data_IF_007662690822
#
_entry.id   IF_007662690822
#
_cell.length_a   1.000
_cell.length_b   1.000
_cell.length_c   1.000
_cell.angle_alpha   90.00
_cell.angle_beta   90.00
_cell.angle_gamma   90.00
#
_symmetry.space_group_name_H-M   'P 1'
#
loop_
_entity.id
_entity.type
_entity.pdbx_description
1 polymer ?
#
# COMPACT_ATOMS: atom_id res chain seq x y z
N UNK A 1 -40.88 16.60 36.52
CA UNK A 1 -39.31 16.94 36.29
C UNK A 1 -38.24 15.70 36.49
N UNK A 2 -38.50 14.62 35.59
CA UNK A 2 -37.23 13.21 36.65
C UNK A 2 -35.78 13.73 35.27
N UNK A 3 -35.28 13.67 35.58
CA UNK A 3 -34.03 14.03 35.17
C UNK A 3 -33.53 12.83 34.22
N UNK A 4 -33.50 12.51 33.03
CA UNK A 4 -32.58 11.44 32.74
C UNK A 4 -31.49 11.57 32.60
N UNK A 5 -30.58 10.76 33.07
CA UNK A 5 -29.31 10.27 33.52
C UNK A 5 -28.48 10.52 31.98
N UNK A 6 -27.76 11.58 32.11
CA UNK A 6 -26.95 12.06 30.75
C UNK A 6 -25.66 10.81 31.02
N UNK A 7 -26.01 9.39 30.30
CA UNK A 7 -24.55 8.75 29.96
C UNK A 7 -24.33 9.27 28.65
N UNK A 8 -24.07 10.59 28.60
CA UNK A 8 -23.07 10.69 27.32
C UNK A 8 -21.58 9.56 28.14
N UNK A 9 -21.90 8.71 27.08
CA UNK A 9 -20.81 7.60 26.99
C UNK A 9 -19.21 7.93 26.54
N UNK A 10 -18.27 8.06 27.05
CA UNK A 10 -17.03 7.99 26.61
C UNK A 10 -16.66 7.34 25.49
N UNK A 11 -17.12 7.38 24.06
CA UNK A 11 -17.23 6.87 22.96
C UNK A 11 -16.19 7.56 22.25
N UNK A 12 -15.26 8.65 22.38
CA UNK A 12 -13.75 9.29 22.29
C UNK A 12 -13.04 8.78 22.56
N UNK A 13 -12.84 8.59 23.80
CA UNK A 13 -11.45 8.07 24.40
C UNK A 13 -10.84 6.57 23.97
N UNK A 14 -11.92 5.59 23.57
CA UNK A 14 -11.43 4.37 22.63
C UNK A 14 -11.04 4.14 21.72
N UNK A 15 -11.75 5.89 20.69
CA UNK A 15 -11.26 6.00 19.20
C UNK A 15 -9.53 6.00 19.19
N UNK A 16 -8.97 6.50 19.98
CA UNK A 16 -7.42 7.37 19.93
C UNK A 16 -6.15 5.83 19.77
N UNK A 17 -7.06 4.75 20.87
CA UNK A 17 -6.11 3.81 20.80
C UNK A 17 -5.74 3.10 19.17
N UNK A 18 -6.81 2.84 18.94
CA UNK A 18 -6.68 2.05 17.67
C UNK A 18 -6.25 2.53 16.29
N UNK A 19 -5.31 3.49 16.67
CA UNK A 19 -4.82 4.04 14.61
C UNK A 19 -3.62 3.95 15.16
N UNK A 20 -2.45 3.97 16.51
CA UNK A 20 -1.29 3.62 16.45
C UNK A 20 -0.81 2.02 15.67
N UNK A 21 -0.87 1.96 14.56
CA UNK A 21 -0.59 0.33 14.16
C UNK A 21 0.95 0.76 13.81
N UNK A 22 1.86 -0.14 14.62
CA UNK A 22 3.45 -0.01 14.20
C UNK A 22 3.95 -0.59 12.94
N UNK A 23 2.86 -0.88 12.05
CA UNK A 23 3.34 -1.31 10.99
C UNK A 23 2.98 -0.02 9.73
N UNK A 24 2.47 0.62 10.09
CA UNK A 24 1.87 1.78 9.08
C UNK A 24 3.13 2.61 8.53
N UNK A 25 3.43 3.28 9.71
CA UNK A 25 5.01 4.06 9.55
C UNK A 25 6.22 3.41 8.37
N UNK A 26 5.92 2.05 8.58
CA UNK A 26 7.11 0.85 7.98
C UNK A 26 6.52 0.68 6.46
N UNK A 27 5.48 0.93 6.24
CA UNK A 27 4.85 0.24 5.13
C UNK A 27 4.51 1.84 4.07
N UNK A 28 4.60 3.22 5.02
CA UNK A 28 4.30 3.95 3.92
C UNK A 28 5.95 4.27 3.63
N UNK A 29 7.02 4.28 4.25
CA UNK A 29 8.40 4.35 4.40
C UNK A 29 8.79 3.31 2.75
N UNK A 30 8.39 2.27 3.57
CA UNK A 30 8.24 1.07 1.93
C UNK A 30 7.55 1.12 0.57
N UNK A 31 6.61 2.07 0.64
CA UNK A 31 5.50 2.27 -0.52
C UNK A 31 5.97 3.34 -1.05
N UNK A 32 6.98 4.18 -0.88
CA UNK A 32 7.59 5.22 -1.55
C UNK A 32 8.30 4.64 -2.67
N UNK A 33 8.81 3.68 -2.90
CA UNK A 33 10.18 3.28 -3.58
C UNK A 33 9.49 1.06 -4.45
N UNK A 34 10.05 1.69 -5.36
CA UNK A 34 9.70 -0.10 -6.11
C UNK A 34 9.99 -1.03 -5.48
N UNK A 35 11.68 -0.72 -5.04
CA UNK A 35 12.43 -1.78 -3.73
C UNK A 35 11.21 -2.23 -2.67
N UNK A 36 10.76 -1.14 -1.96
CA UNK A 36 10.31 -1.21 -0.85
C UNK A 36 8.74 -2.07 -0.93
N UNK A 37 8.36 -1.61 -1.83
CA UNK A 37 6.94 -2.49 -2.54
C UNK A 37 6.87 -3.91 -3.08
N UNK A 38 8.06 -4.24 -3.36
CA UNK A 38 8.48 -5.69 -3.54
C UNK A 38 9.21 -6.57 -2.66
N UNK A 39 10.00 -6.22 -1.46
CA UNK A 39 9.67 -6.10 -0.02
C UNK A 39 9.09 -6.48 0.31
N UNK A 40 7.64 -5.46 0.56
CA UNK A 40 6.62 -5.85 1.30
C UNK A 40 5.89 -6.61 0.71
N UNK A 41 5.65 -7.06 -0.73
CA UNK A 41 5.08 -7.81 -1.21
C UNK A 41 5.97 -9.67 -0.85
N UNK A 42 7.02 -9.43 -1.07
CA UNK A 42 7.90 -10.47 -0.31
C UNK A 42 7.49 -11.44 0.84
N UNK A 43 7.40 -10.26 1.87
CA UNK A 43 7.43 -10.45 3.15
C UNK A 43 6.15 -10.90 3.57
N UNK A 44 4.76 -10.36 2.89
CA UNK A 44 3.20 -10.82 3.43
C UNK A 44 3.23 -11.78 2.50
N UNK A 45 4.13 -12.75 1.23
CA UNK A 45 3.42 -13.27 1.05
C UNK A 45 4.77 -14.87 1.47
N UNK A 46 5.74 -14.51 2.45
CA UNK A 46 6.51 -15.87 3.75
C UNK A 46 5.56 -16.33 4.54
N UNK A 47 5.91 -17.37 4.24
CA UNK A 47 5.09 -17.89 5.60
C UNK A 47 3.38 -18.23 5.24
N UNK A 48 2.91 -18.75 4.04
CA UNK A 48 1.56 -18.94 3.76
C UNK A 48 0.52 -17.91 4.57
N UNK A 49 1.24 -16.85 4.53
CA UNK A 49 0.86 -15.45 5.40
C UNK A 49 -0.40 -15.35 3.74
N UNK A 50 -1.48 -14.13 4.61
CA UNK A 50 -2.91 -13.97 2.94
C UNK A 50 -2.05 -13.01 2.19
N UNK A 51 -1.18 -12.63 2.43
CA UNK A 51 -0.47 -11.26 1.41
C UNK A 51 -0.83 -9.95 2.03
N UNK A 52 -0.36 -8.60 1.50
CA UNK A 52 -0.48 -7.50 1.92
C UNK A 52 -1.86 -7.17 1.84
N UNK A 53 -2.24 -7.74 0.61
CA UNK A 53 -3.81 -6.77 0.42
C UNK A 53 -5.27 -7.85 1.67
N UNK A 54 -4.29 -8.84 2.35
CA UNK A 54 -5.72 -9.27 3.00
C UNK A 54 -5.32 -8.58 4.73
N UNK A 55 -3.73 -7.54 5.03
CA UNK A 55 -3.79 -6.88 6.07
C UNK A 55 -4.32 -5.62 5.78
N UNK A 56 -4.16 -4.81 4.68
CA UNK A 56 -4.28 -3.50 3.71
C UNK A 56 -5.97 -2.94 4.23
N UNK A 57 -6.58 -4.34 3.64
CA UNK A 57 -8.43 -4.21 3.49
C UNK A 57 -8.74 -4.17 4.56
N UNK A 58 -8.99 -4.61 5.85
CA UNK A 58 -9.14 -4.61 6.93
C UNK A 58 -9.35 -3.28 7.57
N UNK A 59 -7.76 -2.56 7.55
CA UNK A 59 -7.45 -1.55 7.59
C UNK A 59 -8.41 -0.52 7.15
N UNK A 60 -8.54 -0.45 5.99
CA UNK A 60 -9.27 0.68 5.52
C UNK A 60 -10.67 0.40 5.59
N UNK A 61 -10.74 -1.26 6.06
CA UNK A 61 -12.84 -1.21 6.38
C UNK A 61 -12.89 -0.55 7.59
N UNK A 62 -12.06 -0.48 8.14
CA UNK A 62 -11.98 0.29 9.96
C UNK A 62 -12.48 1.34 9.62
N UNK A 63 -11.20 1.59 9.11
CA UNK A 63 -10.83 3.11 8.85
C UNK A 63 -12.06 4.10 8.41
N UNK A 64 -12.60 3.78 7.57
CA UNK A 64 -13.92 3.69 6.40
C UNK A 64 -15.02 3.75 7.56
N UNK A 65 -15.42 2.38 8.29
CA UNK A 65 -16.82 2.17 8.96
C UNK A 65 -16.20 3.31 9.85
N UNK A 66 -15.43 3.68 11.10
CA UNK A 66 -15.47 4.69 12.37
C UNK A 66 -15.57 6.33 11.64
N UNK A 67 -14.85 6.27 10.32
CA UNK A 67 -15.34 7.84 9.94
C UNK A 67 -16.77 7.86 9.27
N UNK A 68 -17.59 7.01 9.02
CA UNK A 68 -18.80 7.04 8.78
C UNK A 68 -19.32 7.14 10.04
N UNK A 69 -19.09 6.49 11.24
CA UNK A 69 -19.92 6.66 12.44
C UNK A 69 -19.43 7.81 13.26
N UNK A 70 -18.04 8.11 13.11
CA UNK A 70 -17.84 10.04 14.05
C UNK A 70 -18.14 10.85 13.05
N UNK A 71 -18.71 10.44 11.86
CA UNK A 71 -19.47 11.71 10.88
C UNK A 71 -20.99 11.53 11.12
N UNK A 72 -21.59 10.53 11.76
CA UNK A 72 -23.03 10.01 12.53
C UNK A 72 -23.28 10.96 13.71
N UNK A 73 -22.35 10.97 14.20
CA UNK A 73 -22.10 11.52 15.94
C UNK A 73 -22.35 12.86 15.99
N UNK A 74 -23.41 13.23 16.77
CA UNK A 74 -23.51 14.65 17.11
C UNK A 74 -23.76 14.37 18.55
N UNK A 75 -23.28 15.48 19.08
CA UNK A 75 -22.62 16.77 18.92
C UNK A 75 -20.80 15.85 18.91
N UNK A 76 -20.08 17.32 18.11
CA UNK A 76 -18.32 16.27 17.88
C UNK A 76 -17.49 17.36 18.97
N UNK A 77 -16.50 16.78 19.53
CA UNK A 77 -15.86 17.51 20.27
C UNK A 77 -14.27 18.09 19.18
N UNK A 78 -14.25 17.20 18.53
CA UNK A 78 -13.05 17.36 17.52
C UNK A 78 -13.66 18.01 15.87
N UNK A 79 -13.07 18.44 14.92
CA UNK A 79 -12.82 18.52 13.79
C UNK A 79 -12.81 17.40 13.46
N UNK A 80 -13.29 17.03 11.77
CA UNK A 80 -12.75 16.01 11.02
C UNK A 80 -10.98 15.60 10.65
N UNK A 81 -10.75 16.97 10.35
CA UNK A 81 -9.50 17.11 9.66
C UNK A 81 -7.91 16.67 10.75
N UNK A 82 -8.35 16.81 12.15
CA UNK A 82 -7.28 16.49 12.57
C UNK A 82 -8.05 15.11 14.10
N UNK A 83 -9.43 14.49 13.33
CA UNK A 83 -9.80 13.30 13.50
C UNK A 83 -8.78 12.21 13.49
N UNK A 84 -8.01 11.19 14.44
CA UNK A 84 -7.29 10.37 14.52
C UNK A 84 -7.23 9.31 13.48
N UNK A 85 -8.85 9.04 12.47
CA UNK A 85 -9.16 8.27 11.69
C UNK A 85 -9.32 8.94 10.17
N UNK A 86 -9.40 10.26 10.28
CA UNK A 86 -9.22 11.13 9.24
C UNK A 86 -7.77 10.63 8.79
N UNK A 87 -6.67 10.99 9.63
CA UNK A 87 -5.51 10.67 9.56
C UNK A 87 -4.65 9.25 9.47
N UNK A 88 -5.31 8.21 10.01
CA UNK A 88 -4.74 7.17 9.41
C UNK A 88 -5.67 6.62 8.24
N UNK A 89 -6.96 7.13 7.90
CA UNK A 89 -7.19 6.88 6.36
C UNK A 89 -6.46 7.74 5.18
N UNK A 90 -6.10 8.63 5.26
CA UNK A 90 -4.90 9.38 4.74
C UNK A 90 -4.43 8.53 4.72
N UNK A 91 -3.36 7.98 5.17
CA UNK A 91 -2.23 7.04 5.64
C UNK A 91 -2.13 5.87 4.98
N UNK A 92 -3.75 5.09 5.05
CA UNK A 92 -4.26 3.99 4.50
C UNK A 92 -4.16 4.37 2.70
N UNK A 93 -4.66 5.14 2.62
CA UNK A 93 -5.34 5.32 1.14
C UNK A 93 -3.64 5.91 0.46
N UNK A 94 -3.31 6.87 0.94
CA UNK A 94 -1.73 7.05 0.34
C UNK A 94 -1.15 5.51 0.08
N UNK A 95 -0.99 4.64 0.78
CA UNK A 95 -0.25 3.50 1.13
C UNK A 95 -0.67 2.54 -0.03
N UNK A 96 -2.10 2.91 -0.37
CA UNK A 96 -3.17 2.20 -1.40
C UNK A 96 -2.48 2.55 -3.18
N UNK A 97 -2.76 4.27 -2.75
CA UNK A 97 -2.43 4.55 -3.98
C UNK A 97 -1.12 4.48 -4.51
N UNK A 98 0.53 4.35 -3.66
CA UNK A 98 1.50 4.43 -3.98
C UNK A 98 1.85 2.62 -4.31
N UNK A 99 1.26 1.93 -3.75
CA UNK A 99 1.18 0.40 -4.36
C UNK A 99 0.35 0.11 -5.85
N UNK A 100 -0.67 0.95 -5.75
CA UNK A 100 -1.41 1.11 -7.44
C UNK A 100 -0.24 1.29 -8.62
N UNK A 101 0.45 3.05 -7.66
CA UNK A 101 0.67 3.33 -9.17
C UNK A 101 2.37 2.76 -9.51
N UNK A 102 2.93 2.02 -8.45
CA UNK A 102 4.13 1.05 -8.63
C UNK A 102 4.15 -0.38 -9.17
N UNK A 103 3.09 -1.07 -8.25
CA UNK A 103 2.81 -2.48 -9.06
C UNK A 103 1.42 -2.18 -8.92
N UNK A 104 1.27 -2.05 -10.29
CA UNK A 104 -0.54 -2.39 -10.64
C UNK A 104 -1.23 -3.90 -10.55
N UNK A 105 -0.43 -5.08 -10.46
CA UNK A 105 -0.48 -5.81 -9.73
C UNK A 105 -1.18 -6.25 -8.57
N UNK A 106 -0.56 -5.27 -7.66
CA UNK A 106 -0.74 -5.32 -6.26
C UNK A 106 -2.07 -4.73 -6.39
N UNK A 107 -2.29 -3.26 -6.86
CA UNK A 107 -3.22 -2.75 -7.35
C UNK A 107 -4.42 -3.54 -7.14
N UNK A 108 -4.23 -4.11 -8.91
CA UNK A 108 -5.67 -5.39 -8.77
C UNK A 108 -5.41 -6.31 -7.47
N UNK A 109 -4.55 -7.06 -6.73
CA UNK A 109 -4.32 -7.89 -5.35
C UNK A 109 -5.64 -7.00 -5.01
N UNK A 110 -5.14 -5.60 -4.13
CA UNK A 110 -5.55 -4.99 -2.90
C UNK A 110 -7.34 -4.98 -3.83
N UNK A 111 -7.34 -4.30 -4.56
CA UNK A 111 -8.81 -4.18 -5.60
C UNK A 111 -9.93 -5.32 -5.32
N UNK A 112 -9.14 -6.65 -5.76
CA UNK A 112 -9.81 -8.15 -5.25
C UNK A 112 -10.49 -8.17 -3.75
N UNK A 113 -9.64 -7.76 -3.01
CA UNK A 113 -9.73 -7.94 -1.63
C UNK A 113 -10.65 -7.29 -0.51
N UNK A 114 -11.12 -6.21 -2.15
CA UNK A 114 -12.68 -5.80 -1.69
C UNK A 114 -12.28 -4.20 -0.91
N UNK A 115 -11.20 -3.97 -1.51
CA UNK A 115 -10.90 -2.49 -1.06
C UNK A 115 -11.93 -1.66 -1.65
N UNK A 116 -12.29 -1.23 -3.21
CA UNK A 116 -13.52 -0.86 -3.90
C UNK A 116 -14.46 -0.86 -3.37
N UNK A 117 -15.04 -1.78 -2.25
CA UNK A 117 -16.46 -1.49 -2.05
C UNK A 117 -16.10 -0.22 -0.87
N UNK A 118 -14.83 -0.05 -0.11
CA UNK A 118 -14.42 1.06 0.64
C UNK A 118 -14.38 2.40 0.12
N UNK A 119 -13.53 2.12 -1.15
CA UNK A 119 -13.45 3.29 -2.09
C UNK A 119 -14.80 4.07 -2.26
N UNK A 120 -15.62 3.10 -2.62
CA UNK A 120 -17.00 3.70 -3.61
C UNK A 120 -17.83 4.00 -2.53
N UNK A 121 -17.84 3.58 -0.91
CA UNK A 121 -18.34 4.16 -0.20
C UNK A 121 -17.59 5.90 0.01
N UNK A 122 -16.54 5.72 0.02
CA UNK A 122 -15.94 7.22 0.37
C UNK A 122 -16.24 8.13 -0.66
N UNK A 123 -16.21 7.89 -1.82
CA UNK A 123 -16.60 8.71 -3.34
C UNK A 123 -18.09 9.11 -3.32
N UNK A 124 -18.85 7.96 -2.78
CA UNK A 124 -20.41 8.60 -2.56
C UNK A 124 -20.75 9.55 -1.35
N UNK A 125 -19.89 9.70 -0.36
CA UNK A 125 -19.99 10.67 0.56
C UNK A 125 -20.07 12.20 -0.21
N UNK A 126 -21.85 12.37 0.25
CA UNK A 126 -22.34 14.02 -0.23
C UNK A 126 -21.68 14.59 0.75
N UNK A 127 -21.12 15.47 0.57
CA UNK A 127 -20.50 16.86 1.98
C UNK A 127 -21.17 17.97 1.49
N UNK A 128 -22.91 18.53 0.96
CA UNK A 128 -23.37 19.00 0.99
C UNK A 128 -24.50 18.81 1.57
N UNK A 129 -24.88 17.57 1.71
CA UNK A 129 -25.70 17.15 3.03
C UNK A 129 -25.80 17.22 4.36
N UNK A 130 -24.08 17.88 4.53
CA UNK A 130 -23.90 17.73 5.40
C UNK A 130 -23.85 19.25 5.64
N UNK A 131 -24.38 19.81 7.17
CA UNK A 131 -23.68 21.31 7.91
C UNK A 131 -22.22 20.64 8.54
N UNK A 132 -21.26 20.83 7.91
CA UNK A 132 -20.46 20.90 8.08
C UNK A 132 -19.31 22.02 8.13
N UNK A 133 -18.15 22.41 8.79
CA UNK A 133 -17.49 23.87 8.22
C UNK A 133 -16.93 23.53 6.94
N UNK A 134 -16.29 23.97 6.82
CA UNK A 134 -15.18 24.35 5.39
C UNK A 134 -13.99 23.36 5.68
N UNK A 135 -12.89 23.74 6.61
CA UNK A 135 -12.33 22.80 6.81
C UNK A 135 -12.60 20.73 6.84
N UNK A 136 -13.90 20.77 7.25
CA UNK A 136 -14.68 19.43 7.64
C UNK A 136 -14.61 19.08 6.32
N UNK A 137 -15.28 20.01 5.35
CA UNK A 137 -15.55 19.64 3.66
C UNK A 137 -14.02 18.81 3.08
N UNK A 138 -13.27 20.14 3.02
CA UNK A 138 -11.98 19.77 2.76
C UNK A 138 -11.16 19.01 2.72
N UNK A 139 -11.22 18.31 3.85
CA UNK A 139 -10.87 16.62 4.46
C UNK A 139 -11.68 15.74 3.54
N UNK A 140 -12.83 15.63 3.44
CA UNK A 140 -13.56 14.85 2.72
C UNK A 140 -13.39 14.74 1.34
N UNK A 141 -13.42 15.77 0.84
CA UNK A 141 -13.13 16.04 -0.79
C UNK A 141 -11.64 15.46 -1.30
N UNK A 142 -10.37 15.55 0.03
CA UNK A 142 -9.04 15.37 0.27
C UNK A 142 -9.34 13.35 0.22
N UNK A 143 -10.09 12.94 0.57
CA UNK A 143 -10.00 11.79 1.15
C UNK A 143 -10.73 11.41 -0.43
N UNK A 144 -11.68 11.51 -0.86
CA UNK A 144 -12.57 11.38 -2.20
C UNK A 144 -11.25 11.87 -3.50
N UNK A 145 -11.02 12.78 -3.27
CA UNK A 145 -9.93 12.76 -4.58
C UNK A 145 -8.82 11.59 -4.75
N UNK A 146 -8.43 11.66 -3.36
CA UNK A 146 -7.22 10.12 -3.47
C UNK A 146 -7.84 9.19 -3.62
N UNK A 147 -9.63 8.90 -3.33
CA UNK A 147 -10.19 7.81 -3.55
C UNK A 147 -10.70 7.55 -5.06
N UNK A 148 -11.32 8.53 -5.78
CA UNK A 148 -11.28 8.63 -6.85
C UNK A 148 -10.27 8.49 -7.91
N UNK A 149 -8.77 8.96 -7.21
CA UNK A 149 -7.09 8.55 -7.96
C UNK A 149 -6.85 7.10 -7.90
N UNK A 150 -7.49 6.38 -6.94
CA UNK A 150 -7.07 4.90 -6.56
C UNK A 150 -7.63 4.15 -7.57
N UNK A 151 -9.10 4.59 -7.73
CA UNK A 151 -10.15 3.76 -8.19
C UNK A 151 -10.37 4.09 -9.98
N UNK A 152 -9.65 5.10 -10.42
CA UNK A 152 -8.76 5.30 -11.87
C UNK A 152 -7.87 4.68 -12.44
N UNK A 153 -7.06 4.07 -11.03
CA UNK A 153 -5.66 2.97 -11.93
C UNK A 153 -6.32 1.48 -11.24
N UNK A 154 -7.18 1.56 -10.81
CA UNK A 154 -7.67 -0.35 -10.67
C UNK A 154 -8.78 -0.17 -11.93
N UNK A 155 -8.27 -1.30 -12.59
CA UNK A 155 -9.27 -1.21 -13.79
C UNK A 155 -10.50 -1.96 -12.75
N UNK A 156 -11.16 -0.87 -12.74
CA UNK A 156 -12.80 -1.06 -11.87
C UNK A 156 -14.22 -0.74 -13.04
N UNK A 157 -14.67 -2.44 -12.66
CA UNK A 157 -14.84 -3.08 -12.55
C UNK A 157 -14.78 -4.30 -13.65
N UNK A 158 -13.53 -4.59 -13.43
CA UNK A 158 -12.92 -5.86 -14.42
C UNK A 158 -13.18 -7.11 -13.97
N UNK A 159 -13.91 -8.24 -15.17
CA UNK A 159 -14.59 -9.28 -14.75
C UNK A 159 -13.18 -10.36 -13.64
N UNK A 160 -14.28 -10.79 -13.21
CA UNK A 160 -13.82 -11.42 -11.70
C UNK A 160 -12.63 -12.80 -11.84
N UNK A 161 -11.47 -12.78 -12.37
CA UNK A 161 -10.62 -13.99 -12.43
C UNK A 161 -10.00 -14.13 -11.37
N UNK A 162 -9.98 -14.77 -10.76
CA UNK A 162 -8.88 -14.88 -9.19
C UNK A 162 -7.48 -15.08 -9.62
N UNK A 163 -6.57 -14.30 -9.21
CA UNK A 163 -5.28 -15.37 -9.02
C UNK A 163 -5.45 -15.87 -8.13
N UNK A 164 -4.94 -17.42 -7.78
CA UNK A 164 -4.38 -18.33 -6.79
C UNK A 164 -3.61 -17.40 -6.08
N UNK A 165 -3.10 -18.15 -4.40
CA UNK A 165 -2.20 -17.80 -3.97
C UNK A 165 -0.67 -18.15 -4.62
N UNK A 166 -0.72 -19.44 -5.46
CA UNK A 166 -0.09 -19.63 -5.74
C UNK A 166 0.30 -18.73 -7.52
N UNK A 167 -0.82 -18.21 -8.39
CA UNK A 167 -0.37 -17.22 -9.38
C UNK A 167 0.20 -16.12 -8.77
N UNK A 168 -0.15 -15.43 -7.70
CA UNK A 168 0.58 -14.03 -7.17
C UNK A 168 1.95 -14.87 -6.57
N UNK A 169 2.47 -15.63 -6.19
CA UNK A 169 3.76 -16.26 -6.19
C UNK A 169 4.40 -16.12 -6.97
N UNK A 170 3.48 -17.06 -8.26
CA UNK A 170 4.65 -16.98 -9.85
C UNK A 170 4.99 -15.72 -10.23
N UNK A 171 3.94 -14.63 -9.58
CA UNK A 171 4.07 -12.76 -10.03
C UNK A 171 5.43 -12.06 -9.18
N UNK A 172 6.05 -13.13 -8.23
CA UNK A 172 6.86 -11.77 -7.26
C UNK A 172 8.11 -11.78 -8.34
N UNK A 173 8.72 -10.46 -8.18
CA UNK A 173 9.47 -10.37 -8.79
C UNK A 173 11.16 -10.90 -8.63
N UNK A 174 11.65 -11.55 -9.56
CA UNK A 174 12.73 -12.29 -9.47
C UNK A 174 13.75 -11.17 -8.69
N UNK A 175 14.18 -11.47 -7.47
CA UNK A 175 15.30 -10.40 -6.76
C UNK A 175 16.61 -11.28 -7.19
N UNK A 176 18.01 -10.67 -7.62
CA UNK A 176 19.23 -11.29 -7.97
C UNK A 176 20.15 -10.37 -7.40
N UNK A 177 21.12 -11.20 -6.35
CA UNK A 177 21.69 -10.18 -5.40
C UNK A 177 23.10 -10.35 -5.92
N UNK A 178 23.35 -9.46 -7.40
CA UNK A 178 24.80 -9.33 -8.46
C UNK A 178 25.93 -9.12 -7.31
N UNK A 179 26.86 -9.84 -6.99
CA UNK A 179 28.20 -10.22 -6.23
C UNK A 179 29.04 -8.95 -7.23
N UNK A 180 29.43 -8.04 -7.14
CA UNK A 180 30.04 -6.97 -8.14
C UNK A 180 31.42 -7.85 -8.04
N UNK A 181 32.04 -8.35 -9.34
CA UNK A 181 33.41 -9.51 -9.38
C UNK A 181 34.41 -8.18 -9.82
N UNK A 182 35.18 -7.67 -8.57
CA UNK A 182 36.19 -7.29 -8.72
C UNK A 182 37.11 -7.32 -9.47
N UNK A 183 36.98 -7.51 -10.48
CA UNK A 183 37.92 -8.04 -11.58
C UNK A 183 39.00 -7.16 -11.37
N UNK A 184 40.46 -7.69 -10.59
CA UNK A 184 41.57 -7.57 -10.80
C UNK A 184 42.25 -7.17 -12.38
N UNK A 185 41.43 -6.58 -13.58
CA UNK A 185 41.86 -6.52 -14.12
C UNK A 185 41.80 -5.16 -14.86
N UNK A 186 42.77 -4.36 -14.23
CA UNK A 186 44.09 -3.19 -15.18
C UNK A 186 45.01 -4.49 -15.31
N UNK A 187 44.68 -4.88 -16.61
CA UNK A 187 46.25 -5.45 -17.52
C UNK A 187 47.18 -5.71 -16.68
N UNK A 188 47.15 -7.23 -16.81
CA UNK A 188 48.17 -7.98 -16.32
C UNK A 188 48.38 -8.76 -17.86
N UNK A 189 49.04 -8.80 -18.62
CA UNK A 189 49.96 -9.62 -19.39
C UNK A 189 50.66 -10.66 -19.10
N UNK A 190 50.05 -11.59 -20.07
CA UNK A 190 50.14 -13.18 -19.28
C UNK A 190 51.54 -13.53 -19.40
N UNK A 191 52.24 -13.39 -18.07
CA UNK A 191 53.34 -13.98 -17.42
C UNK A 191 54.17 -13.11 -16.02
N UNK A 192 53.81 -11.81 -16.21
CA UNK A 192 53.85 -11.33 -14.91
C UNK A 192 53.39 -11.73 -13.49
N UNK A 193 53.37 -12.33 -13.00
CA UNK A 193 53.37 -12.87 -11.18
C UNK A 193 52.71 -11.44 -10.37
N UNK A 194 52.21 -10.62 -10.40
CA UNK A 194 51.33 -9.38 -9.89
C UNK A 194 51.19 -9.68 -8.73
N UNK A 195 51.69 -9.58 -7.61
CA UNK A 195 51.80 -9.89 -6.16
C UNK A 195 50.66 -8.53 -6.03
N UNK A 196 49.24 -8.37 -6.33
CA UNK A 196 48.70 -7.92 -5.58
C UNK A 196 49.01 -7.52 -3.97
N UNK A 197 49.45 -6.73 -3.39
CA UNK A 197 49.44 -6.64 -2.24
C UNK A 197 47.75 -6.04 -1.68
N UNK A 198 46.81 -6.91 -1.77
CA UNK A 198 45.59 -6.45 -0.99
C UNK A 198 45.87 -5.86 0.25
N UNK A 199 45.58 -4.10 -0.07
CA UNK A 199 45.66 -3.52 0.93
C UNK A 199 44.25 -3.91 1.99
N UNK A 200 44.17 -4.08 2.83
CA UNK A 200 42.58 -4.57 4.13
C UNK A 200 41.72 -3.53 4.30
N UNK A 201 41.90 -2.20 3.10
CA UNK A 201 40.58 -1.40 3.42
C UNK A 201 39.66 -2.09 2.03
N UNK A 202 39.79 -3.01 1.93
CA UNK A 202 38.49 -4.21 0.71
C UNK A 202 37.28 -3.23 1.76
N UNK A 203 36.83 -2.18 1.38
CA UNK A 203 35.26 -1.70 1.41
C UNK A 203 34.31 -3.11 0.60
N UNK A 204 34.18 -3.93 1.36
CA UNK A 204 32.91 -4.80 0.36
C UNK A 204 31.82 -4.01 -0.22
N UNK A 205 32.25 -3.89 -1.42
CA UNK A 205 31.13 -3.20 -2.28
C UNK A 205 29.33 -3.70 -1.94
N UNK A 206 28.57 -3.44 -1.55
CA UNK A 206 27.56 -3.62 -1.12
C UNK A 206 27.00 -4.47 -2.30
N UNK A 207 26.42 -5.77 -2.16
CA UNK A 207 25.99 -6.66 -3.38
C UNK A 207 24.89 -5.71 -3.82
N UNK A 208 24.83 -5.64 -5.48
CA UNK A 208 23.93 -4.64 -6.08
C UNK A 208 22.57 -6.20 -6.04
N UNK A 209 21.79 -5.55 -5.98
CA UNK A 209 20.28 -5.76 -5.88
C UNK A 209 19.46 -5.25 -7.47
N UNK A 210 19.25 -6.77 -7.75
CA UNK A 210 18.45 -6.36 -9.30
C UNK A 210 17.85 -6.81 -9.71
N UNK A 211 16.54 -5.91 -9.55
CA UNK A 211 14.81 -6.24 -9.42
C UNK A 211 13.99 -6.55 -10.77
N UNK A 212 14.17 -7.95 -11.28
CA UNK A 212 13.55 -8.37 -12.80
C UNK A 212 12.22 -8.63 -12.34
N UNK A 213 10.88 -7.37 -12.72
CA UNK A 213 9.42 -7.77 -12.73
C UNK A 213 9.35 -8.25 -13.93
N UNK A 214 8.78 -9.69 -13.44
CA UNK A 214 8.17 -10.85 -14.75
C UNK A 214 7.08 -9.61 -14.95
N UNK A 215 6.83 -9.38 -16.39
CA UNK A 215 5.67 -9.12 -16.91
C UNK A 215 4.97 -9.80 -18.01
N UNK A 216 4.30 -10.12 -16.88
CA UNK A 216 3.51 -11.78 -17.33
C UNK A 216 2.11 -10.86 -18.01
N UNK A 217 2.16 -9.84 -18.70
CA UNK A 217 1.13 -9.74 -19.81
C UNK A 217 1.03 -11.41 -20.57
N UNK A 218 -0.13 -12.27 -20.53
CA UNK A 218 -0.15 -13.39 -21.57
C UNK A 218 -0.18 -12.01 -22.46
N UNK A 219 1.23 -12.43 -23.28
CA UNK A 219 0.88 -12.68 -24.65
C UNK A 219 -0.33 -13.67 -24.76
N UNK A 220 -1.34 -13.90 -25.10
CA UNK A 220 -1.78 -14.82 -25.47
C UNK A 220 -1.22 -14.95 -26.73
N UNK A 221 -0.58 -16.14 -27.40
CA UNK A 221 -0.65 -16.66 -28.62
C UNK A 221 -1.97 -16.41 -29.18
N UNK A 222 -2.59 -16.52 -28.95
CA UNK A 222 -4.32 -16.48 -29.68
C UNK A 222 -4.46 -15.15 -30.17
N UNK A 223 -4.07 -13.74 -30.10
CA UNK A 223 -4.41 -12.38 -30.41
C UNK A 223 -3.38 -12.32 -31.43
N UNK A 224 -2.19 -12.74 -31.84
CA UNK A 224 -1.30 -12.62 -32.86
C UNK A 224 -1.76 -13.92 -34.00
N UNK A 225 -2.51 -14.49 -34.15
CA UNK A 225 -3.15 -15.65 -34.72
C UNK A 225 -4.73 -15.75 -35.42
N UNK A 226 -5.52 -14.33 -35.03
CA UNK A 226 -6.54 -13.76 -35.73
C UNK A 226 -7.60 -14.48 -35.90
N UNK A 227 -7.85 -15.43 -35.04
CA UNK A 227 -8.97 -16.22 -34.97
C UNK A 227 -10.29 -15.45 -34.10
#
# INVERSE_FOLDING_TARGET
>A
LDKAPSTMLDCESDLTHHYDHPCLSSWEAQTTTSRGIVLLRIDSLKNDAPGFAAALVPMLQHGVTDLLRLRASKPRQMTLDQAPVTLFLKTILWIHLNCTTIDPTLGKEIARHGSHVQLVKLIRQDPSVLVLDEAEQDSIMELQEVSCRIAALGVFPEPWNPFTIEDLRHRLPLVFHAKPILSDFIGVKAGESVHVSVTNESRELAPQTVLIHQITDRQSAQEDVGF
#
